data_IF_651597227529
#
_entry.id   IF_651597227529
#
_cell.length_a   1.000
_cell.length_b   1.000
_cell.length_c   1.000
_cell.angle_alpha   90.00
_cell.angle_beta   90.00
_cell.angle_gamma   90.00
#
_symmetry.space_group_name_H-M   'P 1'
#
loop_
_entity.id
_entity.type
_entity.pdbx_description
1 polymer ?
#
# COMPACT_ATOMS: atom_id res chain seq x y z
N UNK A 1 10.86 9.22 14.32
CA UNK A 1 10.04 9.31 15.40
C UNK A 1 9.07 7.77 15.13
N UNK A 2 9.68 6.87 15.98
CA UNK A 2 9.01 5.25 15.77
C UNK A 2 7.80 5.05 16.36
N UNK A 3 7.07 4.81 15.68
CA UNK A 3 5.40 4.39 16.34
C UNK A 3 4.96 2.96 16.30
N UNK A 4 4.44 2.76 17.03
CA UNK A 4 3.59 1.36 16.85
C UNK A 4 2.45 1.22 15.49
N UNK A 5 2.86 0.37 14.60
CA UNK A 5 2.19 -0.05 13.59
C UNK A 5 1.41 -1.25 13.56
N UNK A 6 -0.12 -1.13 13.26
CA UNK A 6 -1.00 -2.28 13.51
C UNK A 6 -0.33 -3.55 12.84
N UNK A 7 0.88 -3.35 11.35
CA UNK A 7 0.86 -4.43 10.54
C UNK A 7 0.30 -4.88 9.54
N UNK A 8 -1.15 -4.88 9.86
CA UNK A 8 -2.02 -4.90 8.39
C UNK A 8 -3.54 -4.19 8.95
N UNK A 9 -4.21 -3.17 8.59
CA UNK A 9 -5.29 -2.65 8.67
C UNK A 9 -6.18 -2.54 7.34
N UNK A 10 -6.87 -3.46 6.98
CA UNK A 10 -8.12 -3.79 5.81
C UNK A 10 -9.31 -3.93 6.84
N UNK A 11 -10.00 -3.56 5.88
CA UNK A 11 -11.73 -3.21 6.09
C UNK A 11 -11.84 -5.01 7.20
N UNK A 12 -11.90 -5.94 6.50
CA UNK A 12 -11.91 -7.60 7.72
C UNK A 12 -10.95 -7.25 9.15
N UNK A 13 -10.23 -6.23 9.41
CA UNK A 13 -9.83 -6.16 10.45
C UNK A 13 -10.35 -5.00 11.65
N UNK A 14 -11.63 -4.41 11.09
CA UNK A 14 -12.38 -3.46 11.57
C UNK A 14 -13.59 -3.39 12.32
N UNK A 15 -13.93 -3.21 13.50
CA UNK A 15 -15.14 -3.90 13.67
C UNK A 15 -15.78 -2.31 13.73
N UNK A 16 -17.05 -2.39 13.51
CA UNK A 16 -17.97 -1.21 13.62
C UNK A 16 -19.52 -1.99 13.70
N UNK A 17 -19.97 -0.72 15.05
CA UNK A 17 -21.34 -0.99 15.45
C UNK A 17 -22.18 -0.52 14.19
N UNK A 18 -23.18 -1.38 14.46
CA UNK A 18 -24.04 -1.52 13.15
C UNK A 18 -25.38 -0.10 13.26
N UNK A 19 -25.38 -0.27 14.44
CA UNK A 19 -26.66 0.72 14.94
C UNK A 19 -26.07 2.58 14.82
N UNK A 20 -25.00 2.49 15.25
CA UNK A 20 -24.17 3.72 15.18
C UNK A 20 -23.13 4.35 14.18
N UNK A 21 -22.77 3.24 13.17
CA UNK A 21 -21.76 3.32 12.25
C UNK A 21 -20.13 3.29 13.27
N UNK A 22 -20.43 3.32 14.57
CA UNK A 22 -19.21 3.92 15.29
C UNK A 22 -18.04 2.55 15.20
N UNK A 23 -17.07 3.31 14.76
CA UNK A 23 -15.44 2.05 15.25
C UNK A 23 -15.74 1.51 16.52
N UNK A 24 -15.57 0.58 16.69
CA UNK A 24 -15.43 -0.55 17.89
C UNK A 24 -14.05 -0.71 18.13
N UNK A 25 -13.51 -1.65 17.47
CA UNK A 25 -12.19 -2.53 17.47
C UNK A 25 -11.66 -2.25 16.38
N UNK A 26 -10.32 -2.18 16.26
CA UNK A 26 -9.62 -2.59 15.13
C UNK A 26 -8.76 -4.25 16.07
N UNK A 27 -8.58 -5.35 15.26
CA UNK A 27 -8.19 -6.64 15.39
C UNK A 27 -7.44 -7.06 14.93
N UNK A 28 -6.36 -7.97 14.73
CA UNK A 28 -5.16 -8.79 13.96
C UNK A 28 -4.55 -8.16 14.11
N UNK A 29 -3.78 -7.81 15.11
CA UNK A 29 -2.09 -7.21 15.56
C UNK A 29 -1.10 -8.18 15.14
N UNK A 30 -1.74 -9.32 14.83
CA UNK A 30 -0.16 -10.55 14.62
C UNK A 30 0.98 -10.11 13.40
N UNK A 31 0.95 -9.00 12.45
CA UNK A 31 1.71 -8.25 12.18
C UNK A 31 2.36 -7.07 12.80
N UNK A 32 1.98 -6.90 14.04
CA UNK A 32 2.28 -5.26 14.91
C UNK A 32 3.52 -5.18 14.78
N UNK A 33 3.94 -3.89 14.94
CA UNK A 33 5.86 -3.80 14.95
C UNK A 33 5.80 -2.06 15.10
N UNK A 34 7.25 -1.99 15.62
CA UNK A 34 7.83 -0.42 15.62
C UNK A 34 8.11 -0.54 14.38
N UNK A 35 7.29 0.83 13.66
CA UNK A 35 7.60 1.10 12.54
C UNK A 35 7.63 2.86 12.11
N UNK A 36 7.62 3.40 11.45
CA UNK A 36 7.53 4.57 10.42
C UNK A 36 5.73 4.72 10.15
N UNK A 37 5.24 5.91 10.55
CA UNK A 37 4.08 5.77 10.65
C UNK A 37 3.57 5.72 8.94
N UNK A 38 4.55 5.58 8.22
CA UNK A 38 4.63 5.41 6.96
C UNK A 38 4.23 3.65 6.26
N UNK A 39 4.91 3.27 7.07
CA UNK A 39 4.74 1.42 7.05
C UNK A 39 3.65 1.34 7.12
N UNK A 40 2.70 1.77 7.70
CA UNK A 40 1.05 1.31 7.43
C UNK A 40 0.86 1.46 5.83
N UNK A 41 1.12 2.27 5.31
CA UNK A 41 0.56 2.75 4.19
C UNK A 41 0.84 2.02 3.01
N UNK A 42 2.21 1.08 3.18
CA UNK A 42 2.81 0.29 2.50
C UNK A 42 1.76 -1.09 1.95
N UNK A 43 0.71 -1.69 3.06
CA UNK A 43 0.31 -2.85 2.94
C UNK A 43 -1.39 -2.60 3.60
N UNK A 44 -1.80 -1.65 4.24
CA UNK A 44 -2.61 -1.35 4.55
C UNK A 44 -3.89 -0.17 3.47
N UNK A 45 -5.03 -0.08 4.01
CA UNK A 45 -6.41 0.83 3.47
C UNK A 45 -6.11 0.58 2.09
N UNK A 46 -6.08 -0.68 1.27
CA UNK A 46 -6.68 -0.81 -0.26
C UNK A 46 -7.90 -0.17 -0.48
N UNK A 47 -8.84 -0.67 0.40
CA UNK A 47 -10.04 -0.35 0.43
C UNK A 47 -10.81 1.03 0.64
N UNK A 48 -9.72 2.15 1.33
CA UNK A 48 -9.57 3.00 1.07
C UNK A 48 -8.92 3.91 0.37
N UNK A 49 -8.02 3.73 -0.80
CA UNK A 49 -7.62 4.01 -1.68
C UNK A 49 -6.05 4.61 -0.90
N UNK A 50 -5.77 4.14 0.33
CA UNK A 50 -4.49 4.49 1.14
C UNK A 50 -3.31 4.20 0.72
N UNK A 51 -3.73 2.69 -0.12
CA UNK A 51 -1.96 2.18 -0.57
C UNK A 51 -1.39 3.07 -1.26
N UNK A 52 -0.24 3.55 -0.51
CA UNK A 52 0.67 3.63 -0.76
C UNK A 52 1.86 3.08 -1.90
N UNK A 53 1.67 3.05 -3.67
CA UNK A 53 2.26 1.93 -4.31
C UNK A 53 3.53 2.40 -5.05
N UNK A 54 4.68 1.43 -5.37
CA UNK A 54 5.92 2.12 -6.24
C UNK A 54 5.64 2.73 -7.00
N UNK A 55 6.21 3.55 -7.99
CA UNK A 55 6.17 3.63 -9.20
C UNK A 55 6.30 2.88 -10.30
N UNK A 56 6.33 1.46 -10.14
CA UNK A 56 6.41 0.39 -11.13
C UNK A 56 4.78 0.14 -11.13
N UNK A 57 3.86 -0.02 -9.50
CA UNK A 57 2.56 -0.22 -9.75
C UNK A 57 1.34 0.45 -10.81
N UNK A 58 0.39 -0.21 -11.14
CA UNK A 58 -0.04 0.26 -11.89
C UNK A 58 -1.18 0.81 -11.40
N UNK A 59 -1.46 2.16 -11.04
CA UNK A 59 -3.13 2.58 -10.87
C UNK A 59 -3.74 3.64 -11.06
N UNK A 60 -3.02 4.38 -12.46
CA UNK A 60 -3.68 5.40 -12.92
C UNK A 60 -3.49 6.76 -12.41
N UNK A 61 -2.81 6.80 -12.03
CA UNK A 61 -2.33 8.38 -11.10
C UNK A 61 -2.42 7.96 -9.86
N UNK A 62 -3.01 7.31 -9.24
CA UNK A 62 -3.50 7.07 -7.61
C UNK A 62 -1.59 7.10 -6.91
N UNK A 63 -0.90 6.80 -7.00
CA UNK A 63 0.43 6.92 -5.98
C UNK A 63 0.35 8.49 -6.40
N UNK A 64 0.24 9.48 -7.05
CA UNK A 64 0.52 10.88 -7.41
C UNK A 64 -0.68 11.35 -6.06
N UNK A 65 -1.65 11.10 -6.18
CA UNK A 65 -2.80 11.68 -5.45
C UNK A 65 -2.57 11.46 -4.33
N UNK A 66 -1.89 10.05 -3.66
CA UNK A 66 -1.79 9.93 -2.54
C UNK A 66 -0.61 10.55 -1.65
N UNK A 67 0.36 11.00 -2.85
CA UNK A 67 1.61 11.70 -2.39
C UNK A 67 1.74 13.25 -2.26
N UNK A 68 0.47 13.47 -2.98
CA UNK A 68 -0.06 15.20 -2.92
C UNK A 68 -1.34 15.22 -2.48
N UNK A 69 -2.08 14.67 -1.93
CA UNK A 69 -3.18 14.71 -1.21
C UNK A 69 -4.24 15.43 -1.72
N UNK A 70 -4.39 14.56 -2.77
CA UNK A 70 -5.75 14.94 -3.78
C UNK A 70 -6.28 15.95 -3.76
N UNK A 71 -5.29 17.05 -4.45
CA UNK A 71 -5.30 18.33 -5.12
C UNK A 71 -6.15 18.24 -6.11
N UNK A 72 -7.50 19.13 -5.70
CA UNK A 72 -8.31 19.14 -6.92
C UNK A 72 -9.72 18.63 -7.13
N UNK A 73 -9.92 18.39 -8.49
CA UNK A 73 -11.01 18.13 -8.90
C UNK A 73 -10.79 16.57 -8.91
N UNK A 74 -11.49 15.30 -8.11
CA UNK A 74 -11.31 14.27 -8.10
C UNK A 74 -12.53 13.13 -9.09
N UNK A 75 -12.17 12.32 -9.66
CA UNK A 75 -12.96 11.52 -9.98
C UNK A 75 -13.45 10.82 -9.90
N UNK A 76 -15.37 10.82 -10.02
CA UNK A 76 -16.26 9.91 -9.06
C UNK A 76 -16.10 8.71 -8.49
N UNK A 77 -15.16 7.88 -9.56
CA UNK A 77 -14.43 6.53 -8.59
C UNK A 77 -13.06 6.67 -7.51
N UNK A 78 -13.02 8.24 -7.05
CA UNK A 78 -11.77 8.18 -6.50
C UNK A 78 -11.88 9.07 -5.02
N UNK A 79 -13.33 9.63 -5.21
CA UNK A 79 -14.38 9.92 -3.96
C UNK A 79 -13.77 9.77 -2.55
N UNK A 80 -14.28 8.66 -2.60
CA UNK A 80 -13.38 7.74 -1.12
C UNK A 80 -11.89 8.06 -0.61
N UNK A 81 -11.16 7.82 -1.56
CA UNK A 81 -10.13 7.95 -1.02
C UNK A 81 -9.59 9.75 -0.60
N UNK A 82 -10.43 10.45 -1.67
CA UNK A 82 -10.23 11.91 -1.20
C UNK A 82 -10.75 12.24 0.18
N UNK A 83 -11.81 11.54 0.51
CA UNK A 83 -12.50 11.89 1.96
C UNK A 83 -11.60 10.82 3.15
N UNK A 84 -11.14 10.15 2.69
CA UNK A 84 -9.98 9.74 3.56
C UNK A 84 -9.19 10.60 4.17
N UNK A 85 -8.30 10.73 2.70
CA UNK A 85 -7.54 12.09 3.06
C UNK A 85 -7.76 13.34 3.55
N UNK A 86 -8.82 13.38 3.49
CA UNK A 86 -9.45 14.58 4.05
C UNK A 86 -9.90 14.66 5.73
N UNK A 87 -10.30 13.58 6.20
CA UNK A 87 -10.72 13.11 7.17
C UNK A 87 -9.80 12.69 8.20
N UNK A 88 -8.25 11.90 7.91
CA UNK A 88 -7.05 12.01 8.43
C UNK A 88 -6.25 13.32 8.48
N UNK A 89 -6.29 14.23 7.38
CA UNK A 89 -6.33 15.53 7.52
C UNK A 89 -6.49 16.43 9.42
N UNK A 90 -7.84 16.36 9.14
CA UNK A 90 -8.72 16.80 9.98
C UNK A 90 -7.95 16.28 11.56
N UNK A 91 -7.69 14.88 11.86
CA UNK A 91 -7.46 14.39 13.05
C UNK A 91 -5.82 14.70 13.20
N UNK A 92 -5.01 15.63 12.05
CA UNK A 92 -3.32 15.48 12.50
C UNK A 92 -2.58 14.43 12.01
N UNK A 93 -3.64 13.20 11.31
CA UNK A 93 -2.63 12.06 10.81
C UNK A 93 -1.73 12.51 10.27
N UNK A 94 0.12 11.78 10.19
CA UNK A 94 1.06 11.59 9.21
C UNK A 94 0.28 10.74 8.41
N UNK A 95 0.62 11.69 6.83
CA UNK A 95 0.15 10.80 5.45
C UNK A 95 1.22 10.83 4.53
N UNK A 96 1.13 10.29 3.75
CA UNK A 96 2.02 9.86 2.25
C UNK A 96 2.26 11.38 1.76
N UNK A 97 1.39 12.37 1.64
CA UNK A 97 1.85 13.15 1.26
C UNK A 97 2.03 14.77 2.60
N UNK A 98 2.45 13.85 3.72
CA UNK A 98 3.13 14.90 4.38
C UNK A 98 4.84 14.25 5.09
N UNK A 99 5.09 13.33 4.73
CA UNK A 99 5.77 12.46 4.76
C UNK A 99 7.00 12.76 4.12
N UNK A 100 8.26 12.83 4.32
CA UNK A 100 9.28 13.73 3.73
C UNK A 100 9.81 12.26 2.85
N UNK A 101 9.92 12.08 1.78
CA UNK A 101 10.42 11.01 1.03
C UNK A 101 9.45 9.42 1.28
N UNK A 102 8.43 9.78 1.53
CA UNK A 102 7.29 8.95 1.34
C UNK A 102 7.48 8.04 -0.19
N UNK A 103 7.71 8.38 -0.80
CA UNK A 103 7.95 7.97 -2.97
C UNK A 103 8.62 7.31 -2.31
N UNK A 104 10.27 7.38 -2.34
CA UNK A 104 11.64 7.25 -2.25
C UNK A 104 11.49 5.71 -1.25
N UNK A 105 10.65 5.84 -0.10
CA UNK A 105 10.17 4.69 0.95
C UNK A 105 9.50 3.87 0.27
N UNK A 106 8.50 4.21 -0.41
CA UNK A 106 7.34 2.88 -1.04
C UNK A 106 8.04 2.66 -2.66
N UNK A 107 9.02 3.04 -2.87
CA UNK A 107 9.80 2.34 -4.24
C UNK A 107 10.75 1.72 -3.86
N UNK A 108 11.35 1.89 -2.56
CA UNK A 108 11.92 0.39 -2.01
C UNK A 108 11.63 -0.30 -1.26
N UNK A 109 10.28 -0.43 -1.22
CA UNK A 109 9.76 -1.37 -0.68
C UNK A 109 9.15 -2.13 -1.82
N UNK A 110 8.88 -1.64 -2.95
CA UNK A 110 8.14 -2.51 -4.03
C UNK A 110 8.92 -3.10 -4.34
N UNK A 111 9.94 -2.50 -4.62
CA UNK A 111 11.46 -2.88 -5.49
C UNK A 111 11.59 -4.17 -4.44
N UNK A 112 11.75 -4.42 -3.20
CA UNK A 112 12.29 -5.60 -2.18
C UNK A 112 11.13 -6.58 -2.65
N UNK A 113 9.77 -6.45 -2.58
CA UNK A 113 8.85 -7.14 -3.06
C UNK A 113 9.09 -7.97 -4.67
N UNK A 114 9.44 -7.39 -5.25
CA UNK A 114 9.86 -7.46 -6.65
C UNK A 114 10.95 -8.35 -6.45
N UNK A 115 12.14 -7.97 -5.90
CA UNK A 115 13.49 -9.00 -5.54
C UNK A 115 13.22 -10.45 -4.60
N UNK A 116 11.88 -10.41 -3.26
CA UNK A 116 11.88 -11.69 -3.19
C UNK A 116 10.17 -11.69 -3.32
N UNK A 117 9.67 -12.15 -3.64
CA UNK A 117 7.95 -12.30 -4.33
C UNK A 117 7.78 -13.78 -3.02
N UNK A 118 7.11 -13.25 -1.81
CA UNK A 118 6.69 -14.63 -0.47
C UNK A 118 6.58 -15.76 -1.26
N UNK A 119 5.75 -15.91 -2.54
CA UNK A 119 5.07 -17.54 -2.66
C UNK A 119 6.84 -17.93 -3.68
N UNK A 120 7.65 -17.67 -3.84
CA UNK A 120 8.33 -17.75 -4.19
C UNK A 120 9.30 -18.61 -3.82
N UNK A 121 9.13 -18.47 -1.80
CA UNK A 121 9.64 -19.31 -0.90
C UNK A 121 8.44 -19.98 0.07
N UNK A 122 7.34 -20.20 -0.80
CA UNK A 122 6.26 -21.42 -0.70
C UNK A 122 6.60 -22.64 -1.32
N UNK A 123 7.16 -23.81 -1.07
CA UNK A 123 7.57 -24.47 -2.47
C UNK A 123 6.09 -25.07 -2.74
N UNK A 124 5.02 -25.68 -1.74
CA UNK A 124 3.04 -25.76 -2.33
C UNK A 124 2.74 -24.61 -3.50
N UNK A 125 3.06 -23.89 -3.12
CA UNK A 125 2.26 -23.08 -3.75
C UNK A 125 2.90 -22.89 -5.25
N UNK A 126 4.32 -23.01 -5.37
CA UNK A 126 5.29 -22.63 -6.41
C UNK A 126 4.93 -24.35 -7.23
N UNK A 127 4.44 -24.97 -6.44
CA UNK A 127 4.19 -26.48 -7.68
C UNK A 127 3.17 -26.69 -8.00
N UNK A 128 1.73 -26.02 -7.41
CA UNK A 128 0.35 -26.10 -7.75
C UNK A 128 0.67 -24.81 -8.74
N UNK A 129 1.29 -24.27 -9.18
CA UNK A 129 1.20 -22.76 -10.32
C UNK A 129 1.90 -23.72 -11.66
N UNK A 130 0.79 -23.45 -12.73
CA UNK A 130 1.29 -23.40 -14.30
C UNK A 130 2.68 -23.02 -14.51
N UNK A 131 2.94 -23.93 -15.40
CA UNK A 131 4.43 -23.61 -16.36
C UNK A 131 3.94 -21.90 -16.77
N UNK A 132 2.93 -21.37 -17.24
CA UNK A 132 2.69 -20.21 -17.95
C UNK A 132 2.42 -19.27 -17.14
N UNK A 133 1.42 -19.58 -15.42
CA UNK A 133 1.71 -18.79 -14.58
C UNK A 133 3.15 -18.18 -13.73
N UNK A 134 3.93 -18.92 -13.93
CA UNK A 134 5.34 -19.16 -13.53
C UNK A 134 6.17 -18.30 -14.75
N UNK A 135 5.82 -18.36 -16.03
CA UNK A 135 6.23 -17.40 -16.83
C UNK A 135 5.59 -16.20 -16.85
N UNK A 136 4.60 -16.13 -17.08
CA UNK A 136 3.97 -14.90 -16.56
C UNK A 136 4.18 -13.87 -14.99
N UNK A 137 4.37 -14.73 -13.99
CA UNK A 137 4.76 -13.83 -12.93
C UNK A 137 5.81 -13.29 -12.88
N UNK A 138 7.10 -14.31 -13.57
CA UNK A 138 8.74 -14.02 -14.21
C UNK A 138 8.67 -12.91 -14.63
N UNK A 139 8.29 -12.53 -16.06
CA UNK A 139 7.98 -11.53 -16.68
C UNK A 139 7.23 -10.54 -16.20
N UNK A 140 6.22 -10.19 -15.66
CA UNK A 140 6.22 -8.72 -14.81
C UNK A 140 6.89 -8.60 -13.71
N UNK A 141 7.24 -9.61 -13.27
CA UNK A 141 8.78 -9.08 -11.79
C UNK A 141 9.54 -8.57 -12.57
N UNK A 142 9.89 -8.87 -13.49
CA UNK A 142 11.07 -8.44 -14.33
C UNK A 142 10.81 -7.09 -15.18
N UNK A 143 9.79 -7.03 -15.35
CA UNK A 143 9.48 -5.60 -16.44
C UNK A 143 9.39 -4.67 -14.96
N UNK A 144 8.78 -4.77 -13.90
CA UNK A 144 9.07 -3.99 -12.83
C UNK A 144 10.22 -3.55 -12.52
N UNK A 145 10.89 -4.40 -12.39
CA UNK A 145 12.46 -4.73 -11.81
C UNK A 145 12.99 -3.32 -13.00
N UNK A 146 12.81 -4.07 -14.16
CA UNK A 146 13.13 -3.11 -15.07
C UNK A 146 12.98 -1.07 -14.93
N UNK A 147 11.74 -1.25 -14.47
CA UNK A 147 10.92 0.04 -14.33
C UNK A 147 11.39 0.88 -13.23
N UNK A 148 12.07 -0.13 -11.83
CA UNK A 148 12.59 0.68 -10.73
C UNK A 148 14.17 1.28 -10.71
N UNK A 149 14.37 0.31 -12.19
CA UNK A 149 16.05 0.99 -12.15
C UNK A 149 15.98 1.99 -13.43
N UNK A 150 15.38 2.14 -14.01
CA UNK A 150 15.46 3.09 -14.79
C UNK A 150 14.76 4.35 -14.19
N UNK A 151 13.39 3.88 -13.48
CA UNK A 151 13.52 5.41 -12.43
C UNK A 151 14.57 6.07 -11.71
N UNK A 152 15.45 5.08 -11.62
CA UNK A 152 16.49 5.59 -10.55
C UNK A 152 17.78 5.58 -11.77
N UNK A 153 17.94 5.30 -13.14
CA UNK A 153 19.00 6.14 -13.66
C UNK A 153 19.89 4.88 -14.06
N UNK A 154 19.91 3.49 -13.72
CA UNK A 154 20.08 2.55 -14.02
C UNK A 154 19.86 1.35 -15.53
#
# INVERSE_FOLDING_TARGET
METSVSGITTLPNILFDRSTNNLKAIVDFDFGHSGSPLTEYLYSFPEFYGLLLGVAEPMNGLRDLILNGYTGATRPSLVVGKTWEVALAAEGAQRPSTIEGADIVSDVWWLGQELLQFHWMIPRLHERMSAEDKERSRNKSAMRLQTYLEHWGY
#
